data_IF_328597897481
#
_entry.id   IF_328597897481
#
_cell.length_a   1.000
_cell.length_b   1.000
_cell.length_c   1.000
_cell.angle_alpha   90.00
_cell.angle_beta   90.00
_cell.angle_gamma   90.00
#
_symmetry.space_group_name_H-M   'P 1'
#
loop_
_entity.id
_entity.type
_entity.pdbx_description
1 polymer ?
#
# COMPACT_ATOMS: atom_id res chain seq x y z
N UNK A 1 4.06 -23.37 -14.67
CA UNK A 1 5.39 -24.48 -13.98
C UNK A 1 5.70 -25.40 -15.24
N UNK A 2 5.58 -24.86 -16.49
CA UNK A 2 6.14 -26.14 -17.44
C UNK A 2 6.63 -25.66 -19.00
N UNK A 3 6.84 -24.15 -19.06
CA UNK A 3 7.10 -23.61 -20.60
C UNK A 3 8.65 -23.26 -20.08
N UNK A 4 9.23 -22.98 -19.38
CA UNK A 4 11.05 -22.62 -18.94
C UNK A 4 11.43 -23.83 -19.26
N UNK A 5 11.33 -24.83 -18.63
CA UNK A 5 12.02 -26.07 -18.78
C UNK A 5 12.22 -26.84 -19.99
N UNK A 6 11.14 -26.44 -21.16
CA UNK A 6 10.86 -26.96 -22.43
C UNK A 6 12.03 -25.99 -22.91
N UNK A 7 12.14 -24.74 -23.22
CA UNK A 7 12.51 -23.61 -23.05
C UNK A 7 14.70 -23.88 -23.21
N UNK A 8 14.92 -24.39 -21.72
CA UNK A 8 16.05 -24.48 -21.45
C UNK A 8 16.45 -26.12 -22.42
N UNK A 9 16.06 -27.09 -22.37
CA UNK A 9 16.20 -28.14 -23.14
C UNK A 9 16.37 -27.93 -24.38
N UNK A 10 15.67 -26.97 -25.10
CA UNK A 10 15.65 -26.70 -26.74
C UNK A 10 17.09 -25.71 -27.29
N UNK A 11 17.53 -25.10 -25.68
CA UNK A 11 18.83 -24.41 -26.48
C UNK A 11 20.04 -25.46 -25.55
N UNK A 12 20.05 -25.95 -24.83
CA UNK A 12 20.95 -26.77 -24.73
C UNK A 12 21.39 -27.96 -25.38
N UNK A 13 20.19 -28.75 -26.28
CA UNK A 13 20.33 -29.34 -27.62
C UNK A 13 21.00 -28.55 -28.90
N UNK A 14 20.68 -27.42 -28.94
CA UNK A 14 21.43 -26.71 -30.09
C UNK A 14 22.35 -26.18 -29.88
N UNK A 15 23.23 -25.55 -28.83
CA UNK A 15 24.10 -25.66 -27.89
C UNK A 15 25.01 -27.14 -28.36
N UNK A 16 24.91 -28.05 -28.22
CA UNK A 16 25.69 -29.11 -28.31
C UNK A 16 25.72 -29.30 -29.16
N UNK A 17 24.68 -29.21 -30.67
CA UNK A 17 25.03 -29.89 -31.98
C UNK A 17 25.99 -28.94 -32.63
N UNK A 18 25.93 -27.40 -32.11
CA UNK A 18 26.93 -26.40 -32.62
C UNK A 18 28.14 -26.85 -32.12
N UNK A 19 28.49 -27.04 -30.89
CA UNK A 19 30.09 -27.72 -29.93
C UNK A 19 30.22 -28.93 -30.79
N UNK A 20 29.36 -29.93 -31.68
CA UNK A 20 29.90 -30.69 -32.52
C UNK A 20 30.61 -30.26 -33.92
N UNK A 21 29.44 -29.72 -34.41
CA UNK A 21 30.25 -28.85 -35.55
C UNK A 21 31.35 -28.63 -35.69
N UNK A 22 31.69 -27.43 -34.76
CA UNK A 22 32.61 -26.51 -34.41
C UNK A 22 33.92 -27.37 -34.25
N UNK A 23 34.08 -28.52 -33.73
CA UNK A 23 35.28 -29.20 -33.09
C UNK A 23 35.72 -30.26 -33.74
N UNK A 24 34.91 -31.02 -33.93
CA UNK A 24 34.96 -32.19 -34.93
C UNK A 24 35.10 -33.33 -33.48
N UNK A 25 34.37 -33.49 -32.52
CA UNK A 25 34.78 -34.12 -31.81
C UNK A 25 33.72 -35.48 -31.96
N UNK A 26 34.05 -36.46 -31.38
CA UNK A 26 33.75 -37.73 -31.64
C UNK A 26 32.52 -37.69 -30.40
N UNK A 27 31.00 -38.43 -29.92
CA UNK A 27 30.11 -38.58 -29.16
C UNK A 27 30.12 -38.80 -27.78
N UNK A 28 31.22 -39.76 -27.85
CA UNK A 28 31.78 -40.34 -26.33
C UNK A 28 32.53 -39.30 -26.32
N UNK A 29 33.43 -38.55 -26.61
CA UNK A 29 34.16 -37.23 -26.20
C UNK A 29 33.70 -35.99 -25.78
N UNK A 30 32.35 -35.86 -26.57
CA UNK A 30 31.35 -34.85 -26.17
C UNK A 30 30.29 -34.76 -24.94
N UNK A 31 30.11 -36.14 -25.04
CA UNK A 31 29.23 -36.54 -23.68
C UNK A 31 30.23 -36.45 -22.43
N UNK A 32 31.38 -36.39 -22.56
CA UNK A 32 32.11 -36.21 -21.45
C UNK A 32 32.53 -34.89 -21.13
N UNK A 33 33.23 -33.87 -22.13
CA UNK A 33 33.22 -32.39 -22.33
C UNK A 33 31.72 -31.84 -21.68
N UNK A 34 30.34 -32.10 -22.13
CA UNK A 34 29.52 -31.38 -22.09
C UNK A 34 29.34 -31.57 -20.65
N UNK A 35 28.99 -32.71 -19.99
CA UNK A 35 28.37 -32.63 -18.46
C UNK A 35 29.66 -32.13 -17.76
N UNK A 36 31.36 -32.05 -17.89
CA UNK A 36 31.83 -30.96 -17.15
C UNK A 36 31.85 -29.49 -17.27
N UNK A 37 31.20 -29.35 -18.59
CA UNK A 37 31.20 -28.07 -19.19
C UNK A 37 30.06 -27.41 -17.96
N UNK A 38 28.52 -28.67 -18.17
CA UNK A 38 27.83 -28.21 -17.72
C UNK A 38 27.90 -27.82 -16.17
N UNK A 39 28.49 -28.69 -15.58
CA UNK A 39 28.85 -29.02 -14.10
C UNK A 39 29.64 -27.45 -14.13
N UNK A 40 30.85 -27.13 -14.67
CA UNK A 40 31.21 -25.85 -14.48
C UNK A 40 30.25 -25.31 -14.69
N UNK A 41 29.41 -24.67 -15.32
CA UNK A 41 28.59 -23.86 -15.86
C UNK A 41 27.44 -23.21 -14.27
N UNK A 42 27.44 -25.01 -13.90
CA UNK A 42 26.43 -24.74 -12.71
C UNK A 42 27.10 -24.08 -11.33
N UNK A 43 28.48 -24.52 -11.14
CA UNK A 43 29.49 -23.85 -10.32
C UNK A 43 29.19 -22.55 -10.43
N UNK A 44 29.09 -22.08 -11.66
CA UNK A 44 29.62 -20.75 -11.94
C UNK A 44 28.27 -20.10 -11.80
N UNK A 45 27.24 -20.76 -11.90
CA UNK A 45 25.57 -19.72 -11.58
C UNK A 45 25.22 -19.92 -10.35
N UNK A 46 25.72 -21.22 -9.68
CA UNK A 46 25.72 -21.20 -8.37
C UNK A 46 26.85 -20.54 -7.18
N UNK A 47 27.76 -20.34 -7.93
CA UNK A 47 28.81 -19.47 -7.21
C UNK A 47 29.12 -17.86 -7.63
N UNK A 48 28.11 -17.90 -8.76
CA UNK A 48 28.05 -16.35 -9.28
C UNK A 48 27.52 -15.36 -7.85
N UNK A 49 28.31 -14.60 -6.96
CA UNK A 49 27.79 -13.81 -5.66
C UNK A 49 26.05 -12.92 -6.66
N UNK A 50 25.17 -13.60 -6.69
CA UNK A 50 24.29 -12.57 -6.83
C UNK A 50 24.53 -11.36 -6.33
N UNK A 51 24.63 -10.33 -6.79
CA UNK A 51 24.91 -8.90 -6.57
C UNK A 51 23.69 -8.97 -5.07
N UNK A 52 24.02 -9.27 -4.14
CA UNK A 52 23.16 -8.99 -2.71
C UNK A 52 23.17 -7.61 -2.71
N UNK A 53 22.30 -6.90 -2.67
CA UNK A 53 22.53 -6.00 -3.13
C UNK A 53 22.61 -5.07 -1.76
N UNK A 54 23.90 -4.18 -2.05
CA UNK A 54 24.60 -3.92 -0.57
C UNK A 54 23.38 -3.42 -0.06
N UNK A 55 23.18 -3.56 1.50
CA UNK A 55 22.55 -2.75 2.40
C UNK A 55 23.20 -1.81 2.19
N UNK A 56 22.58 -0.51 1.63
CA UNK A 56 23.60 0.67 1.57
C UNK A 56 23.38 0.92 3.24
N UNK A 57 24.46 0.74 3.49
CA UNK A 57 24.97 1.45 5.06
C UNK A 57 25.31 2.97 4.64
N UNK A 58 23.97 3.51 4.19
CA UNK A 58 23.72 5.14 3.94
C UNK A 58 23.04 5.37 4.86
N UNK A 59 22.84 6.63 5.52
CA UNK A 59 21.78 7.15 6.46
C UNK A 59 21.07 7.63 5.11
N UNK A 60 20.02 6.90 4.33
CA UNK A 60 19.19 7.42 3.46
C UNK A 60 17.94 7.57 4.26
N UNK A 61 17.45 9.45 4.47
CA UNK A 61 16.38 9.39 5.22
C UNK A 61 15.10 8.35 4.97
N UNK A 62 14.51 7.87 5.85
CA UNK A 62 13.40 7.11 5.47
C UNK A 62 12.06 8.01 4.94
N UNK A 63 11.62 7.76 3.73
CA UNK A 63 10.73 7.76 3.47
C UNK A 63 9.20 8.38 4.51
N UNK A 64 8.96 9.54 4.13
CA UNK A 64 7.54 9.37 4.91
C UNK A 64 6.56 8.72 3.92
N UNK A 65 5.31 8.48 3.92
CA UNK A 65 4.78 7.50 3.63
C UNK A 65 2.80 8.24 3.53
N UNK A 66 2.43 9.04 2.40
CA UNK A 66 1.10 9.60 2.75
C UNK A 66 0.04 8.88 1.92
N UNK A 67 -0.92 8.35 2.20
CA UNK A 67 -2.04 7.73 1.45
C UNK A 67 -3.37 8.61 1.54
N UNK A 68 -3.72 9.87 0.67
CA UNK A 68 -4.88 10.39 0.49
C UNK A 68 -5.81 9.40 -0.35
N UNK A 69 -6.87 9.01 0.45
CA UNK A 69 -8.25 8.10 0.01
C UNK A 69 -9.18 9.18 -0.10
N UNK A 70 -9.85 8.83 -1.47
CA UNK A 70 -11.20 9.71 -1.65
C UNK A 70 -12.28 8.85 -1.45
N UNK A 71 -13.51 9.38 -1.30
CA UNK A 71 -14.60 8.65 -1.09
C UNK A 71 -15.29 9.13 -2.36
N UNK A 72 -16.17 7.75 -2.28
CA UNK A 72 -16.69 7.95 -3.71
C UNK A 72 -16.10 8.80 -5.27
N UNK A 73 -14.79 8.66 -5.24
CA UNK A 73 -14.04 9.57 -6.31
C UNK A 73 -14.32 8.39 -7.68
N UNK A 74 -15.38 9.33 -8.72
CA UNK A 74 -15.80 8.21 -10.17
C UNK A 74 -13.90 8.31 -10.58
N UNK A 75 -14.14 7.08 -11.11
CA UNK A 75 -12.69 7.08 -12.31
C UNK A 75 -12.58 8.19 -13.43
N UNK A 76 -13.79 8.38 -13.96
CA UNK A 76 -13.96 9.75 -14.94
C UNK A 76 -13.72 11.35 -13.81
N UNK A 77 -13.49 11.28 -13.18
CA UNK A 77 -14.05 12.56 -12.30
C UNK A 77 -12.55 13.90 -12.22
N UNK A 78 -11.75 13.01 -12.42
CA UNK A 78 -10.28 13.68 -12.61
C UNK A 78 -9.66 14.54 -13.86
N UNK A 79 -9.41 15.43 -14.34
CA UNK A 79 -9.22 15.89 -15.32
C UNK A 79 -7.79 15.35 -16.16
N UNK A 80 -7.01 14.74 -15.12
CA UNK A 80 -5.75 13.55 -15.79
C UNK A 80 -6.53 12.25 -16.01
N UNK A 81 -7.21 11.71 -15.76
CA UNK A 81 -8.49 10.68 -16.56
C UNK A 81 -9.32 11.05 -17.35
N UNK A 82 -9.65 12.24 -17.62
CA UNK A 82 -9.93 12.58 -19.24
C UNK A 82 -11.34 13.39 -19.03
N UNK A 83 -11.53 13.62 -17.89
CA UNK A 83 -12.69 14.91 -17.01
C UNK A 83 -12.68 16.34 -17.95
N UNK A 84 -13.33 16.63 -18.47
CA UNK A 84 -13.53 17.99 -19.27
C UNK A 84 -14.19 18.86 -18.52
N UNK A 85 -14.51 18.95 -17.08
CA UNK A 85 -15.15 19.50 -16.66
C UNK A 85 -14.30 19.94 -15.18
N UNK A 86 -14.28 19.14 -14.82
CA UNK A 86 -13.86 19.05 -12.80
C UNK A 86 -12.69 19.43 -13.36
N UNK A 87 -12.17 20.52 -12.75
CA UNK A 87 -10.66 20.95 -12.44
C UNK A 87 -10.14 20.84 -11.38
N UNK A 88 -8.75 19.62 -11.80
CA UNK A 88 -8.41 19.15 -10.15
C UNK A 88 -6.29 19.45 -10.20
N UNK A 89 -6.06 21.24 -10.83
CA UNK A 89 -5.02 21.62 -10.79
C UNK A 89 -3.99 21.28 -10.21
N UNK A 90 -4.01 20.64 -8.78
CA UNK A 90 -3.14 20.20 -7.99
C UNK A 90 -2.80 18.70 -8.06
N UNK A 91 -3.93 17.79 -8.47
CA UNK A 91 -4.26 16.13 -8.43
C UNK A 91 -3.68 16.15 -9.66
N UNK A 92 -3.61 17.33 -10.96
CA UNK A 92 -3.66 17.18 -12.14
C UNK A 92 -1.79 17.25 -12.25
N UNK A 93 -1.14 18.42 -11.49
CA UNK A 93 0.24 18.44 -11.57
C UNK A 93 0.85 17.27 -10.92
N UNK A 94 0.20 16.35 -9.49
CA UNK A 94 1.06 15.50 -8.87
C UNK A 94 0.49 14.75 -9.56
N UNK A 95 -0.44 14.07 -10.70
CA UNK A 95 -0.14 13.02 -11.64
C UNK A 95 0.97 13.08 -13.08
N UNK A 96 1.05 14.44 -13.06
CA UNK A 96 2.30 14.53 -13.97
C UNK A 96 3.56 14.58 -13.80
N UNK A 97 3.72 14.89 -12.16
CA UNK A 97 5.28 14.74 -11.59
C UNK A 97 5.54 13.23 -10.77
N UNK A 98 4.59 12.36 -10.99
CA UNK A 98 4.58 11.25 -10.55
C UNK A 98 3.90 9.86 -11.41
N UNK A 99 3.65 8.72 -10.75
CA UNK A 99 3.07 7.83 -11.49
C UNK A 99 1.55 7.43 -11.80
N UNK A 100 0.57 7.95 -12.67
CA UNK A 100 -0.31 7.44 -12.80
C UNK A 100 -1.09 6.00 -12.98
N UNK A 101 -1.69 5.20 -12.45
CA UNK A 101 -2.20 3.89 -13.02
C UNK A 101 -3.24 3.86 -13.09
N UNK A 102 -3.90 3.50 -14.26
CA UNK A 102 -4.70 3.62 -15.22
C UNK A 102 -5.92 2.03 -14.52
N UNK A 103 -5.09 0.85 -14.25
CA UNK A 103 -5.57 0.17 -13.62
C UNK A 103 -5.74 -0.37 -12.42
N UNK A 104 -5.64 0.39 -11.36
CA UNK A 104 -5.83 0.11 -10.24
C UNK A 104 -7.61 -0.04 -9.82
N UNK A 105 -6.99 -1.04 -9.06
CA UNK A 105 -8.62 -1.54 -8.30
C UNK A 105 -8.79 -1.66 -6.84
N UNK A 106 -9.62 -1.36 -5.93
CA UNK A 106 -10.03 -1.60 -4.71
C UNK A 106 -10.80 -2.96 -4.61
N UNK A 107 -10.14 -3.42 -3.38
CA UNK A 107 -10.77 -4.82 -2.74
C UNK A 107 -12.15 -5.04 -3.34
N UNK A 108 -13.07 -3.52 -2.24
CA UNK A 108 -14.27 -3.78 -2.47
C UNK A 108 -15.19 -2.94 -3.34
N UNK A 109 -15.93 -3.46 -3.32
CA UNK A 109 -17.17 -2.21 -3.78
C UNK A 109 -17.94 -1.16 -3.31
N UNK A 110 -17.85 -1.31 -2.00
CA UNK A 110 -18.08 -0.16 -0.86
C UNK A 110 -16.82 -0.15 0.18
N UNK A 111 -16.85 1.04 0.90
CA UNK A 111 -16.19 2.25 1.35
C UNK A 111 -15.22 1.35 2.37
N UNK A 112 -16.06 0.68 3.25
CA UNK A 112 -15.19 0.06 4.65
C UNK A 112 -14.49 -0.94 3.80
N UNK A 113 -14.90 -2.66 3.27
CA UNK A 113 -14.35 -3.37 2.36
C UNK A 113 -12.59 -2.51 1.82
N UNK A 114 -12.95 -1.29 1.16
CA UNK A 114 -11.00 -0.92 0.57
C UNK A 114 -10.56 -0.72 2.02
N UNK A 115 -11.83 0.17 2.44
CA UNK A 115 -10.54 0.89 3.57
C UNK A 115 -10.03 -0.08 4.76
N UNK A 116 -10.25 -1.45 5.08
CA UNK A 116 -9.81 -2.76 5.45
C UNK A 116 -8.67 -3.37 5.17
N UNK A 117 -8.69 -3.14 3.90
CA UNK A 117 -8.04 -4.15 2.68
C UNK A 117 -6.50 -3.04 2.60
N UNK A 118 -6.81 -1.68 2.89
CA UNK A 118 -5.73 -0.54 2.15
C UNK A 118 -5.01 -0.74 3.71
N UNK A 119 -5.27 -0.92 4.74
CA UNK A 119 -5.14 -1.30 6.68
C UNK A 119 -4.21 -2.21 6.94
N UNK A 120 -4.76 -3.76 6.44
CA UNK A 120 -4.36 -4.19 6.85
C UNK A 120 -3.56 -5.26 5.70
N UNK A 121 -3.83 -4.68 4.21
CA UNK A 121 -2.98 -5.77 3.11
C UNK A 121 -3.54 -7.34 3.22
N UNK A 122 -4.74 -7.27 3.83
CA UNK A 122 -5.57 -8.50 3.30
C UNK A 122 -6.84 -8.43 2.51
N UNK A 123 -7.41 -9.10 1.79
CA UNK A 123 -8.24 -9.26 1.26
C UNK A 123 -9.56 -9.00 2.64
N UNK A 124 -10.42 -8.13 2.20
CA UNK A 124 -11.82 -7.64 2.83
C UNK A 124 -12.33 -9.01 3.71
N UNK A 125 -12.28 -9.65 3.04
CA UNK A 125 -13.23 -11.18 3.66
C UNK A 125 -12.22 -11.90 4.53
N UNK A 126 -11.17 -11.73 4.35
CA UNK A 126 -9.80 -12.33 5.27
C UNK A 126 -9.87 -11.31 6.05
N UNK A 127 -10.48 -9.89 6.32
CA UNK A 127 -9.98 -10.01 7.54
C UNK A 127 -11.34 -9.45 8.46
N UNK A 128 -12.30 -10.18 8.13
CA UNK A 128 -13.76 -10.30 8.69
C UNK A 128 -14.62 -9.53 8.12
N UNK A 129 -14.71 -8.40 6.71
CA UNK A 129 -15.30 -7.77 6.52
C UNK A 129 -15.91 -8.37 4.74
N UNK A 130 -17.14 -8.57 5.47
CA UNK A 130 -18.49 -8.97 4.63
C UNK A 130 -19.18 -7.46 4.27
N UNK A 131 -19.23 -7.04 4.97
CA UNK A 131 -20.54 -6.11 4.94
C UNK A 131 -19.67 -4.48 5.32
N UNK A 132 -20.86 -3.33 5.41
CA UNK A 132 -20.23 -2.25 5.75
C UNK A 132 -19.73 -1.99 7.37
N UNK A 133 -19.08 -1.44 7.77
CA UNK A 133 -18.94 -2.00 9.18
C UNK A 133 -20.12 -1.34 9.93
N UNK A 134 -20.19 -1.43 10.72
CA UNK A 134 -21.59 -1.99 11.99
C UNK A 134 -23.06 -2.27 11.10
N UNK A 135 -22.77 -2.75 9.75
CA UNK A 135 -24.05 -3.66 9.81
C UNK A 135 -23.20 -4.99 10.18
N UNK A 136 -24.40 -6.51 10.24
CA UNK A 136 -24.69 -7.41 10.89
C UNK A 136 -23.15 -7.78 11.42
N UNK A 137 -23.04 -6.63 12.15
CA UNK A 137 -22.07 -7.02 13.29
C UNK A 137 -20.39 -6.80 12.60
N UNK A 138 -20.35 -6.40 11.32
CA UNK A 138 -18.87 -6.00 10.90
C UNK A 138 -18.61 -5.24 11.24
N UNK A 139 -17.05 -5.72 12.18
CA UNK A 139 -16.15 -4.39 12.56
C UNK A 139 -14.49 -4.82 12.46
N UNK A 140 -13.63 -3.88 12.43
CA UNK A 140 -12.20 -4.62 12.51
C UNK A 140 -11.76 -5.18 13.93
N UNK A 141 -11.24 -6.47 13.35
CA UNK A 141 -11.09 -7.35 14.84
C UNK A 141 -9.37 -6.45 15.09
N UNK A 142 -9.73 -6.33 16.75
CA UNK A 142 -8.59 -6.01 17.41
C UNK A 142 -7.30 -6.88 17.45
N UNK A 143 -7.02 -8.19 16.33
CA UNK A 143 -6.01 -9.06 16.32
C UNK A 143 -6.11 -9.22 15.01
N UNK A 144 -5.90 -7.90 14.04
CA UNK A 144 -5.87 -7.41 12.86
C UNK A 144 -4.51 -6.42 13.20
N UNK A 145 -2.99 -7.18 11.84
CA UNK A 145 -2.35 -6.43 12.06
C UNK A 145 -2.26 -5.59 11.13
N UNK A 146 -2.11 -3.71 11.48
CA UNK A 146 -2.16 -3.09 11.03
C UNK A 146 -1.23 -2.45 10.14
N UNK A 147 -1.00 -2.10 8.89
CA UNK A 147 -0.37 -1.39 8.52
C UNK A 147 0.78 0.07 9.36
N UNK A 148 -0.36 0.91 10.18
CA UNK A 148 0.19 2.38 10.93
C UNK A 148 0.92 1.18 12.43
N UNK A 149 0.44 -0.07 12.61
CA UNK A 149 1.08 -0.62 13.91
C UNK A 149 2.23 -1.10 13.33
N UNK A 150 2.55 -1.69 12.12
CA UNK A 150 3.75 -2.11 11.58
C UNK A 150 4.84 -0.73 11.34
N UNK A 151 4.50 -0.33 11.27
CA UNK A 151 4.92 1.40 10.43
C UNK A 151 5.68 1.79 11.88
N UNK A 152 4.73 2.17 13.02
CA UNK A 152 4.96 2.53 14.35
C UNK A 152 6.44 1.75 15.33
N UNK A 153 6.55 0.19 15.14
CA UNK A 153 7.43 -0.72 15.02
C UNK A 153 8.64 0.03 14.80
N UNK A 154 8.67 0.32 13.44
CA UNK A 154 10.00 0.72 12.84
C UNK A 154 10.04 2.09 13.13
N UNK A 155 9.23 3.09 13.69
CA UNK A 155 9.83 4.49 14.49
C UNK A 155 9.07 5.15 13.24
N UNK A 156 8.34 5.18 13.20
CA UNK A 156 7.22 6.34 12.32
C UNK A 156 6.48 6.73 12.95
N UNK A 157 5.96 7.76 12.87
CA UNK A 157 5.06 8.67 13.57
C UNK A 157 4.00 8.10 12.71
N UNK A 158 2.52 8.18 13.38
CA UNK A 158 1.26 7.53 12.78
C UNK A 158 0.52 8.40 12.86
N UNK A 159 -0.53 8.83 11.58
CA UNK A 159 -1.59 9.78 11.70
C UNK A 159 -2.78 9.63 11.23
N UNK A 160 -4.10 9.64 11.33
CA UNK A 160 -4.94 9.63 10.30
C UNK A 160 -5.74 10.88 10.46
N UNK A 161 -6.60 11.25 9.67
CA UNK A 161 -7.96 12.04 9.44
C UNK A 161 -8.87 12.05 8.42
N UNK A 162 -9.65 12.50 9.10
CA UNK A 162 -11.12 11.74 8.30
C UNK A 162 -12.22 10.70 8.37
N UNK A 163 -12.13 10.08 7.41
CA UNK A 163 -13.42 8.93 8.25
C UNK A 163 -12.52 7.58 7.91
N UNK A 164 -12.97 7.07 9.30
CA UNK A 164 -12.16 5.56 9.31
C UNK A 164 -13.02 4.68 8.52
N UNK A 165 -14.50 4.12 9.09
CA UNK A 165 -15.26 3.28 8.71
C UNK A 165 -14.96 1.73 8.88
N UNK A 166 -14.08 1.30 9.70
CA UNK A 166 -13.89 -0.02 10.46
C UNK A 166 -14.05 -0.19 11.55
N UNK A 167 -14.87 0.30 12.63
CA UNK A 167 -15.47 0.30 14.03
C UNK A 167 -16.30 1.40 14.09
N UNK A 168 -17.12 1.12 14.94
CA UNK A 168 -17.87 2.40 15.86
C UNK A 168 -16.87 3.04 16.79
N UNK A 169 -16.34 4.13 16.81
CA UNK A 169 -15.45 4.90 17.75
C UNK A 169 -15.93 5.36 18.56
N UNK A 170 -17.32 5.41 18.60
CA UNK A 170 -18.14 5.91 19.73
C UNK A 170 -18.42 4.72 21.11
N UNK A 171 -18.39 3.06 20.24
CA UNK A 171 -18.45 1.84 21.04
C UNK A 171 -16.81 1.78 22.04
N UNK A 172 -17.20 1.39 23.07
CA UNK A 172 -15.74 1.15 23.95
C UNK A 172 -15.68 0.03 23.49
N UNK A 173 -16.56 -0.90 22.75
CA UNK A 173 -16.31 -2.47 22.55
C UNK A 173 -15.81 -2.70 21.14
N UNK A 174 -15.22 -1.33 20.23
CA UNK A 174 -14.78 -2.23 19.06
C UNK A 174 -13.62 -1.06 19.31
N UNK A 175 -12.48 -1.67 18.03
CA UNK A 175 -11.16 -0.98 18.44
C UNK A 175 -11.11 0.64 17.99
N UNK A 176 -10.74 1.40 18.55
CA UNK A 176 -10.40 2.72 18.20
C UNK A 176 -9.05 2.96 17.06
N UNK A 177 -9.41 4.12 16.58
CA UNK A 177 -8.00 4.75 15.89
C UNK A 177 -6.33 4.30 15.96
N UNK A 178 -6.14 4.67 17.42
CA UNK A 178 -5.36 4.61 18.22
C UNK A 178 -4.93 3.12 18.60
N UNK A 179 -5.97 2.20 19.19
CA UNK A 179 -5.51 0.74 18.98
C UNK A 179 -4.91 -0.35 17.94
N UNK A 180 -5.15 0.48 16.69
CA UNK A 180 -5.19 0.13 15.38
C UNK A 180 -3.97 0.87 14.70
N UNK A 181 -2.99 1.18 15.89
CA UNK A 181 -1.62 1.79 15.70
C UNK A 181 -1.56 3.50 15.36
N UNK A 182 -2.58 4.33 14.91
CA UNK A 182 -2.40 5.92 14.95
C UNK A 182 -1.89 6.64 16.54
N UNK A 183 -0.84 6.89 16.47
CA UNK A 183 -0.53 7.59 17.68
C UNK A 183 -1.21 9.44 17.40
N UNK A 184 -1.57 9.75 16.54
CA UNK A 184 -2.63 11.17 16.65
C UNK A 184 -4.11 10.83 15.35
N UNK A 185 -4.98 10.99 15.67
CA UNK A 185 -6.40 10.74 15.04
C UNK A 185 -7.28 12.00 14.90
N UNK A 186 -7.84 12.62 13.97
CA UNK A 186 -8.75 12.96 14.04
C UNK A 186 -9.44 12.71 13.19
N UNK A 187 -10.69 11.34 13.78
CA UNK A 187 -11.27 10.45 13.25
C UNK A 187 -12.89 10.56 13.30
N UNK A 188 -13.67 9.88 12.17
CA UNK A 188 -15.02 9.43 12.24
C UNK A 188 -15.45 8.21 11.85
N UNK A 189 -16.44 7.56 12.75
CA UNK A 189 -16.99 6.25 12.03
C UNK A 189 -17.70 6.08 11.03
N UNK A 190 -18.18 7.21 10.47
CA UNK A 190 -18.67 7.05 9.02
C UNK A 190 -18.62 8.39 8.53
N UNK A 191 -20.09 8.73 8.51
CA UNK A 191 -20.52 10.45 7.83
C UNK A 191 -20.19 11.42 8.88
N UNK A 192 -19.70 12.59 8.84
CA UNK A 192 -19.01 13.78 10.13
C UNK A 192 -20.56 14.07 10.24
N UNK A 193 -21.20 14.23 9.41
CA UNK A 193 -22.82 14.94 9.89
C UNK A 193 -23.99 14.49 8.99
N UNK A 194 -25.22 15.10 9.35
CA UNK A 194 -26.35 14.00 9.87
C UNK A 194 -27.08 15.16 8.01
N UNK A 195 -26.70 16.31 8.06
CA UNK A 195 -27.70 16.86 6.88
C UNK A 195 -26.88 17.89 6.00
N UNK A 196 -25.39 18.00 5.92
CA UNK A 196 -24.71 18.27 5.09
C UNK A 196 -23.24 18.34 5.92
N UNK A 197 -22.12 18.84 4.56
CA UNK A 197 -20.84 18.98 4.81
C UNK A 197 -20.35 20.29 5.74
N UNK A 198 -20.99 20.83 6.28
CA UNK A 198 -20.80 21.56 6.92
C UNK A 198 -20.94 21.81 8.65
N UNK A 199 -20.24 22.36 9.26
CA UNK A 199 -20.49 22.15 10.85
C UNK A 199 -20.07 21.00 11.48
N UNK A 200 -19.54 19.73 11.20
CA UNK A 200 -19.78 18.62 11.40
C UNK A 200 -19.69 18.33 12.87
N UNK A 201 -20.12 17.44 13.56
CA UNK A 201 -20.36 16.96 14.83
C UNK A 201 -20.06 15.63 15.26
N UNK A 202 -18.95 15.00 14.94
CA UNK A 202 -19.27 13.61 15.09
C UNK A 202 -17.61 13.44 14.78
N UNK A 203 -16.70 14.06 14.98
CA UNK A 203 -15.48 14.02 15.38
C UNK A 203 -14.95 13.88 16.40
N UNK A 204 -13.78 12.89 16.56
CA UNK A 204 -13.40 12.43 17.85
C UNK A 204 -11.48 12.68 17.28
N UNK A 205 -11.49 13.32 18.04
CA UNK A 205 -9.75 13.54 18.39
C UNK A 205 -9.26 12.60 19.39
N UNK A 206 -8.44 11.55 19.34
CA UNK A 206 -7.57 10.74 19.98
C UNK A 206 -8.16 10.39 21.13
N UNK A 207 -9.58 9.53 20.57
CA UNK A 207 -10.62 8.74 21.47
C UNK A 207 -11.90 9.32 22.06
N UNK A 208 -11.45 11.49 21.87
CA UNK A 208 -12.44 12.30 22.82
C UNK A 208 -12.79 12.80 21.76
N UNK A 209 -14.31 12.96 21.81
CA UNK A 209 -15.17 14.03 20.82
C UNK A 209 -15.15 15.43 20.95
N UNK A 210 -15.01 16.43 20.11
CA UNK A 210 -14.49 17.44 20.28
C UNK A 210 -15.88 18.01 19.43
N UNK A 211 -17.01 17.92 20.15
CA UNK A 211 -17.97 18.44 19.35
C UNK A 211 -18.21 18.90 18.21
N UNK A 212 -19.15 20.19 17.98
CA UNK A 212 -19.29 20.86 16.66
C UNK A 212 -18.07 21.45 16.57
N UNK A 213 -17.39 21.28 15.20
CA UNK A 213 -16.66 22.40 14.94
C UNK A 213 -17.18 23.16 13.67
N UNK A 214 -16.60 24.15 13.21
CA UNK A 214 -17.18 25.16 12.90
C UNK A 214 -16.34 25.37 11.11
N UNK A 215 -17.00 25.15 9.81
CA UNK A 215 -16.56 25.09 8.95
C UNK A 215 -16.90 24.03 7.67
N UNK A 216 -15.95 23.52 6.79
CA UNK A 216 -16.44 22.65 6.23
C UNK A 216 -15.92 21.46 6.23
N UNK A 217 -16.49 20.10 6.58
CA UNK A 217 -15.44 18.74 6.46
C UNK A 217 -14.54 18.56 5.93
N UNK A 218 -14.21 18.86 4.80
CA UNK A 218 -12.97 19.26 4.09
C UNK A 218 -12.08 19.95 4.15
N UNK A 219 -12.10 21.19 4.48
CA UNK A 219 -11.09 22.17 5.25
C UNK A 219 -10.70 22.01 6.25
N UNK A 220 -12.23 21.35 7.45
CA UNK A 220 -11.46 20.52 8.68
C UNK A 220 -10.67 19.28 8.69
N UNK A 221 -10.68 18.79 7.77
CA UNK A 221 -9.38 17.27 7.78
C UNK A 221 -8.10 17.89 7.33
N UNK A 222 -8.05 18.84 6.18
CA UNK A 222 -7.13 19.43 5.60
C UNK A 222 -6.52 20.56 5.94
N UNK A 223 -6.90 21.55 7.05
CA UNK A 223 -5.84 21.96 8.06
C UNK A 223 -5.74 21.45 9.19
N UNK A 224 -6.29 20.26 9.44
CA UNK A 224 -5.67 19.64 10.87
C UNK A 224 -4.95 18.85 10.48
N UNK A 225 -4.82 18.19 9.20
CA UNK A 225 -3.69 17.86 8.55
C UNK A 225 -2.30 18.24 8.30
N UNK A 226 -2.46 19.88 7.83
CA UNK A 226 -1.16 21.07 7.62
C UNK A 226 -0.67 21.50 8.93
N UNK A 227 -2.12 21.68 9.75
CA UNK A 227 -1.54 21.92 11.37
C UNK A 227 -0.44 21.17 12.33
N UNK A 228 -1.27 19.34 11.91
CA UNK A 228 -0.12 18.53 12.28
C UNK A 228 1.04 18.51 11.83
N UNK A 229 1.36 18.33 10.71
CA UNK A 229 2.62 18.23 9.73
C UNK A 229 3.58 19.66 10.55
N UNK A 230 3.36 20.83 10.13
CA UNK A 230 3.52 21.99 10.89
C UNK A 230 4.38 22.22 11.70
N UNK A 231 3.44 21.64 12.95
CA UNK A 231 3.61 21.92 14.63
C UNK A 231 3.42 21.43 15.70
N UNK A 232 3.13 19.78 15.11
CA UNK A 232 3.30 18.67 16.17
C UNK A 232 4.14 17.34 15.66
N UNK A 233 4.33 16.92 14.60
CA UNK A 233 5.45 16.34 13.89
C UNK A 233 6.74 16.56 14.94
N UNK A 234 7.43 15.16 14.94
CA UNK A 234 8.90 15.03 15.23
C UNK A 234 10.20 15.05 13.91
N UNK A 235 10.36 15.93 13.65
CA UNK A 235 10.82 16.34 12.18
C UNK A 235 12.28 15.74 12.33
N UNK A 236 12.69 14.35 13.56
CA UNK A 236 13.53 13.33 13.27
C UNK A 236 13.09 12.46 12.64
N UNK A 237 12.04 12.34 12.89
CA UNK A 237 11.10 10.82 12.08
C UNK A 237 10.26 11.17 11.10
N UNK A 238 10.24 9.77 10.62
CA UNK A 238 9.44 9.70 8.97
C UNK A 238 8.03 9.18 9.51
N UNK A 239 7.41 9.73 9.09
CA UNK A 239 5.53 9.74 9.07
C UNK A 239 5.16 9.28 8.04
N UNK A 240 3.75 8.42 8.81
CA UNK A 240 2.89 7.60 8.11
C UNK A 240 1.67 8.93 8.14
N UNK A 241 0.63 8.76 6.88
CA UNK A 241 -0.38 9.80 7.00
C UNK A 241 -1.31 8.82 5.88
N UNK A 242 -2.21 9.16 6.54
CA UNK A 242 -3.50 8.47 6.10
C UNK A 242 -4.99 9.05 6.54
#
# INVERSE_FOLDING_TARGET
MNIEFASILYFTKKLMDLLKNFFSINSRQLSFLSINMVMFLIVILFNYPYPIAQKEDGNVPRPNVIIFLTDDLGYGDLASYGNPIIKTPNLDQFALEGVRMTGMHSDGTVCSLSRASIHTGRNAYGNGFYSIAGIFGTTLHKDEITLPQLLKEVGYETVFFGKWHLSRLESPAEVSVNEMGFDYSLATSVNAFNTGPKNPDKFIRNGQPVGTLEGWYVDIVSNEAAYWIATKRDDEKPFFYS
#
